data_IF_411578057026
#
_entry.id   IF_411578057026
#
_cell.length_a   1.000
_cell.length_b   1.000
_cell.length_c   1.000
_cell.angle_alpha   90.00
_cell.angle_beta   90.00
_cell.angle_gamma   90.00
#
_symmetry.space_group_name_H-M   'P 1'
#
loop_
_entity.id
_entity.type
_entity.pdbx_description
1 polymer ?
#
# COMPACT_ATOMS: atom_id res chain seq x y z
N UNK A 1 -4.46 14.30 9.97
CA UNK A 1 -5.11 13.27 10.41
C UNK A 1 -3.69 12.34 11.99
N UNK A 2 -4.09 13.26 12.86
CA UNK A 2 -3.13 12.59 14.20
C UNK A 2 -4.37 11.30 14.85
N UNK A 3 -5.36 11.69 14.75
CA UNK A 3 -6.15 10.08 15.18
C UNK A 3 -5.34 8.91 14.73
N UNK A 4 -5.36 8.35 13.65
CA UNK A 4 -5.54 7.63 12.97
C UNK A 4 -3.68 6.52 13.63
N UNK A 5 -2.61 7.80 13.33
CA UNK A 5 -1.50 7.50 13.97
C UNK A 5 -0.91 7.02 15.58
N UNK A 6 -2.06 7.54 16.67
CA UNK A 6 -2.53 7.31 17.69
C UNK A 6 -3.07 6.24 18.01
N UNK A 7 -3.74 5.53 17.16
CA UNK A 7 -4.53 4.56 17.19
C UNK A 7 -3.40 3.29 16.71
N UNK A 8 -2.81 3.48 15.45
CA UNK A 8 -1.47 2.40 15.41
C UNK A 8 -0.35 2.67 16.19
N UNK A 9 -0.33 2.99 17.39
CA UNK A 9 0.39 3.52 18.55
C UNK A 9 0.23 2.84 19.40
N UNK A 10 -1.46 2.90 19.86
CA UNK A 10 -2.35 1.96 20.84
C UNK A 10 -2.11 0.03 20.53
N UNK A 11 -2.78 -0.26 19.30
CA UNK A 11 -3.27 -1.34 18.59
C UNK A 11 -2.19 -2.41 18.21
N UNK A 12 -0.78 -1.92 17.92
CA UNK A 12 0.27 -2.33 16.76
C UNK A 12 0.66 -3.37 17.35
N UNK A 13 0.77 -3.59 19.46
CA UNK A 13 1.36 -4.88 20.00
C UNK A 13 0.05 -5.76 19.81
N UNK A 14 -1.12 -5.46 20.32
CA UNK A 14 -2.35 -6.54 19.78
C UNK A 14 -2.17 -6.98 18.66
N UNK A 15 -1.84 -6.15 17.62
CA UNK A 15 -2.54 -7.08 15.98
C UNK A 15 -0.85 -7.77 16.33
N UNK A 16 -0.08 -7.90 16.63
CA UNK A 16 0.85 -8.59 16.57
C UNK A 16 0.52 -10.04 17.32
N UNK A 17 0.08 -9.51 18.51
CA UNK A 17 0.00 -10.77 19.67
C UNK A 17 -1.60 -11.53 19.01
N UNK A 18 -1.90 -11.02 18.35
CA UNK A 18 -3.72 -11.96 17.45
C UNK A 18 -2.68 -12.41 16.14
N UNK A 19 -1.48 -12.73 15.75
CA UNK A 19 -1.08 -13.05 14.68
C UNK A 19 -2.26 -12.33 13.69
N UNK A 20 -2.10 -11.12 13.77
CA UNK A 20 -2.47 -9.77 12.77
C UNK A 20 -1.59 -9.57 11.59
N UNK A 21 -1.45 -9.77 10.41
CA UNK A 21 -0.72 -9.38 9.47
C UNK A 21 -1.38 -7.97 8.36
N UNK A 22 -1.00 -6.73 9.11
CA UNK A 22 -0.94 -5.83 8.62
C UNK A 22 -0.14 -4.87 7.56
N UNK A 23 -1.46 -4.49 6.94
CA UNK A 23 -1.32 -3.91 5.47
C UNK A 23 -1.69 -2.55 5.27
N UNK A 24 -1.02 -1.77 4.35
CA UNK A 24 -1.97 -0.51 3.39
C UNK A 24 -2.07 -0.20 2.08
N UNK A 25 -3.07 0.08 1.46
CA UNK A 25 -2.80 0.22 -0.04
C UNK A 25 -3.47 1.08 0.08
N UNK A 26 -3.52 1.83 -1.66
CA UNK A 26 -3.56 3.27 -1.62
C UNK A 26 -2.52 4.29 -1.62
N UNK A 27 -2.40 5.76 -1.79
CA UNK A 27 -2.34 6.75 -2.15
C UNK A 27 -1.28 7.55 -0.35
N UNK A 28 -0.36 6.14 0.21
CA UNK A 28 0.20 6.86 1.09
C UNK A 28 0.71 7.80 1.23
N UNK A 29 1.66 8.06 0.07
CA UNK A 29 2.78 9.35 -0.10
C UNK A 29 1.84 10.49 0.07
N UNK A 30 0.62 10.49 -0.25
CA UNK A 30 -0.37 11.88 0.27
C UNK A 30 -0.05 12.19 1.79
N UNK A 31 -0.02 11.12 2.59
CA UNK A 31 0.14 11.35 4.32
C UNK A 31 1.10 11.80 4.51
N UNK A 32 1.46 12.60 6.22
CA UNK A 32 2.64 12.89 6.47
C UNK A 32 3.43 12.02 6.60
N UNK A 33 4.47 12.44 6.66
CA UNK A 33 6.33 11.83 7.00
C UNK A 33 6.01 10.89 7.57
N UNK A 34 5.44 11.49 9.24
CA UNK A 34 5.05 11.05 10.31
C UNK A 34 4.23 10.05 10.66
N UNK A 35 2.83 9.75 9.72
CA UNK A 35 2.15 8.79 9.86
C UNK A 35 2.65 7.75 8.95
N UNK A 36 3.48 8.22 7.63
CA UNK A 36 4.13 6.77 6.78
C UNK A 36 4.96 5.90 7.36
N UNK A 37 5.85 6.69 8.31
CA UNK A 37 6.78 6.03 9.08
C UNK A 37 6.48 5.68 9.87
N UNK A 38 5.27 5.69 10.97
CA UNK A 38 4.36 4.41 12.21
C UNK A 38 3.89 3.76 11.14
N UNK A 39 3.00 3.71 10.21
CA UNK A 39 2.39 2.38 8.81
C UNK A 39 3.15 1.73 8.44
N UNK A 40 4.70 2.15 8.50
CA UNK A 40 5.86 1.01 8.07
C UNK A 40 6.48 0.06 9.20
N UNK A 41 6.48 0.99 10.57
CA UNK A 41 6.93 0.09 11.81
C UNK A 41 5.67 -0.77 12.00
N UNK A 42 4.41 -0.50 12.04
CA UNK A 42 3.48 -1.60 12.45
C UNK A 42 3.42 -3.04 11.36
N UNK A 43 3.19 -2.49 9.65
CA UNK A 43 3.46 -3.56 8.64
C UNK A 43 5.08 -4.30 9.23
N UNK A 44 6.17 -3.70 9.48
CA UNK A 44 7.46 -4.41 9.54
C UNK A 44 7.13 -5.07 10.84
N UNK A 45 6.53 -4.73 12.24
CA UNK A 45 6.14 -5.59 13.33
C UNK A 45 5.37 -6.69 12.78
N UNK A 46 4.37 -6.98 12.02
CA UNK A 46 3.59 -7.60 11.92
C UNK A 46 3.77 -8.42 10.52
N UNK A 47 4.45 -8.48 9.81
CA UNK A 47 4.98 -9.00 8.51
C UNK A 47 5.47 -10.64 8.21
N UNK A 48 5.12 -11.27 9.27
CA UNK A 48 5.70 -12.33 8.95
C UNK A 48 4.47 -13.38 9.99
N UNK A 49 3.45 -12.55 10.41
CA UNK A 49 1.95 -13.04 10.89
C UNK A 49 1.00 -13.66 10.07
N UNK A 50 0.68 -14.96 9.91
CA UNK A 50 -0.38 -15.59 9.05
C UNK A 50 -1.67 -16.15 9.35
N UNK A 51 -2.39 -15.64 10.86
CA UNK A 51 -3.83 -16.21 11.08
C UNK A 51 -4.31 -15.23 10.35
N UNK A 52 -4.24 -13.75 10.42
CA UNK A 52 -5.24 -12.95 9.77
C UNK A 52 -4.87 -11.46 9.49
N UNK A 53 -5.26 -11.37 7.86
CA UNK A 53 -4.83 -10.13 7.02
C UNK A 53 -5.21 -9.20 6.98
N UNK A 54 -4.78 -8.01 7.43
CA UNK A 54 -6.02 -6.61 7.72
C UNK A 54 -5.34 -5.82 6.39
N UNK A 55 -5.59 -5.72 5.38
CA UNK A 55 -5.79 -4.94 4.80
C UNK A 55 -6.38 -3.52 5.03
N UNK A 56 -5.98 -2.88 4.99
CA UNK A 56 -6.76 -0.89 5.32
C UNK A 56 -6.28 -0.68 3.74
N UNK A 57 -7.16 0.30 3.08
CA UNK A 57 -7.19 0.93 1.80
C UNK A 57 -7.49 2.66 2.49
N UNK A 58 -6.16 3.43 2.31
CA UNK A 58 -6.11 4.78 2.46
C UNK A 58 -6.10 5.27 1.41
N UNK A 59 -6.97 6.36 1.08
CA UNK A 59 -6.71 7.16 -0.12
C UNK A 59 -7.03 6.09 -1.41
N UNK A 60 -7.38 5.66 -1.48
CA UNK A 60 -7.49 4.27 -2.57
C UNK A 60 -9.15 4.49 -3.23
N UNK A 61 -8.52 4.76 -4.59
CA UNK A 61 -9.74 4.65 -5.32
C UNK A 61 -9.28 3.40 -6.55
N UNK A 62 -10.06 2.68 -6.76
CA UNK A 62 -9.33 1.44 -8.00
C UNK A 62 -9.41 1.86 -9.40
N UNK A 63 -10.32 3.03 -9.87
CA UNK A 63 -10.44 3.97 -10.72
C UNK A 63 -8.74 4.96 -10.72
N UNK A 64 -8.20 4.91 -9.87
CA UNK A 64 -7.10 5.95 -10.08
C UNK A 64 -6.02 5.19 -10.02
N UNK A 65 -6.46 4.23 -9.12
CA UNK A 65 -5.20 2.73 -9.62
C UNK A 65 -4.52 2.00 -10.88
N UNK A 66 -6.05 2.31 -11.47
CA UNK A 66 -5.44 1.17 -12.70
C UNK A 66 -4.81 2.65 -13.32
N UNK A 67 -5.58 3.91 -13.62
CA UNK A 67 -5.13 5.42 -14.23
C UNK A 67 -3.65 5.57 -13.94
N UNK A 68 -3.13 5.18 -13.06
CA UNK A 68 -1.60 5.26 -12.65
C UNK A 68 -1.29 3.93 -13.42
N UNK A 69 -1.64 3.23 -13.18
CA UNK A 69 -1.33 1.68 -13.82
C UNK A 69 -0.32 1.99 -14.84
N UNK A 70 -1.84 2.37 -16.20
CA UNK A 70 -1.77 2.88 -17.42
C UNK A 70 -1.04 4.33 -17.58
N UNK A 71 -0.89 4.88 -16.73
CA UNK A 71 0.15 6.17 -17.03
C UNK A 71 2.17 5.66 -16.87
N UNK A 72 1.84 4.48 -15.89
CA UNK A 72 3.08 4.08 -15.93
C UNK A 72 3.61 3.31 -17.36
N UNK A 73 3.03 2.31 -17.95
CA UNK A 73 2.87 1.66 -18.65
C UNK A 73 3.02 2.64 -20.39
N UNK A 74 2.05 3.51 -20.05
CA UNK A 74 2.35 4.44 -21.61
C UNK A 74 3.95 4.88 -21.28
N UNK A 75 4.53 5.84 -20.41
CA UNK A 75 5.67 6.09 -20.36
C UNK A 75 6.40 5.27 -21.00
N UNK A 76 6.60 3.75 -20.20
CA UNK A 76 7.46 3.05 -20.93
C UNK A 76 7.12 2.91 -22.62
N UNK A 77 6.44 2.51 -22.78
CA UNK A 77 5.71 2.64 -24.50
C UNK A 77 6.70 3.74 -25.37
N UNK A 78 6.47 5.11 -24.36
CA UNK A 78 6.74 6.10 -25.26
C UNK A 78 8.54 6.55 -25.30
N UNK A 79 8.81 5.60 -24.36
CA UNK A 79 10.34 5.81 -23.97
C UNK A 79 10.68 4.31 -24.74
N UNK A 80 9.83 3.81 -25.95
CA UNK A 80 10.64 2.83 -26.40
C UNK A 80 11.42 1.48 -26.13
N UNK A 81 10.54 1.65 -24.43
CA UNK A 81 10.91 0.20 -23.28
C UNK A 81 10.28 -1.22 -23.27
N UNK A 82 9.16 -0.49 -24.15
CA UNK A 82 8.20 -1.39 -24.39
C UNK A 82 6.74 -0.97 -25.15
N UNK A 83 6.81 -2.35 -25.74
CA UNK A 83 5.89 -2.02 -27.55
C UNK A 83 4.55 -2.65 -26.48
N UNK A 84 3.05 -1.95 -27.37
CA UNK A 84 2.27 -1.97 -26.45
C UNK A 84 1.36 -3.13 -26.87
N UNK A 85 1.85 -4.05 -27.68
CA UNK A 85 1.36 -5.70 -28.15
C UNK A 85 2.29 -6.63 -26.69
N UNK A 86 3.08 -6.09 -26.10
CA UNK A 86 3.65 -6.56 -24.86
C UNK A 86 2.83 -5.98 -23.55
N UNK A 87 1.97 -5.55 -23.74
CA UNK A 87 1.04 -5.23 -22.64
C UNK A 87 0.05 -6.47 -22.20
N UNK A 88 0.13 -6.83 -21.36
CA UNK A 88 -0.94 -8.03 -20.69
C UNK A 88 -1.53 -7.69 -19.35
N UNK A 89 -2.24 -8.80 -18.94
CA UNK A 89 -2.13 -9.24 -17.37
C UNK A 89 -1.30 -8.94 -16.67
N UNK A 90 -0.28 -9.48 -16.78
CA UNK A 90 0.94 -9.46 -15.83
C UNK A 90 1.82 -8.19 -15.88
N UNK A 91 1.46 -7.52 -16.30
CA UNK A 91 1.64 -6.17 -16.38
C UNK A 91 0.67 -5.07 -15.36
N UNK A 92 -0.04 -6.14 -15.17
CA UNK A 92 -1.21 -5.03 -14.30
C UNK A 92 -1.10 -5.48 -12.77
#
# INVERSE_FOLDING_TARGET
MSGFKRYLDKERDELNKKGTRFRVIGRRRRLSSSLQNKIEEVMSLTKDNEDFFLNLAIDYGGQEEIIDAAKALIKEVVRGNLAVEEIDIDLF
#
